data_IF_468467158077
#
_entry.id   IF_468467158077
#
_cell.length_a   1.000
_cell.length_b   1.000
_cell.length_c   1.000
_cell.angle_alpha   90.00
_cell.angle_beta   90.00
_cell.angle_gamma   90.00
#
_symmetry.space_group_name_H-M   'P 1'
#
loop_
_entity.id
_entity.type
_entity.pdbx_description
1 polymer ?
#
# COMPACT_ATOMS: atom_id res chain seq x y z
N UNK A 1 -34.24 12.47 -21.08
CA UNK A 1 -32.43 12.65 -20.81
C UNK A 1 -31.64 11.66 -21.24
N UNK A 2 -31.08 12.16 -22.11
CA UNK A 2 -29.92 11.47 -22.97
C UNK A 2 -28.86 10.60 -21.94
N UNK A 3 -28.82 9.36 -21.48
CA UNK A 3 -28.11 8.82 -20.59
C UNK A 3 -26.61 8.66 -21.17
N UNK A 4 -25.86 9.59 -21.33
CA UNK A 4 -24.00 9.44 -21.27
C UNK A 4 -23.79 9.01 -20.86
N UNK A 5 -23.63 7.43 -21.52
CA UNK A 5 -22.83 6.32 -20.53
C UNK A 5 -21.81 6.50 -20.64
N UNK A 6 -20.88 6.87 -21.19
CA UNK A 6 -19.01 7.09 -21.16
C UNK A 6 -18.99 8.23 -20.05
N UNK A 7 -19.57 9.62 -19.73
CA UNK A 7 -19.73 10.51 -18.51
C UNK A 7 -19.89 9.69 -17.35
N UNK A 8 -20.99 8.87 -17.29
CA UNK A 8 -21.66 8.28 -16.25
C UNK A 8 -20.30 7.03 -15.68
N UNK A 9 -19.64 5.97 -16.49
CA UNK A 9 -18.50 5.48 -16.16
C UNK A 9 -17.56 6.29 -15.69
N UNK A 10 -17.16 6.78 -16.16
CA UNK A 10 -15.73 7.70 -15.30
C UNK A 10 -16.31 8.16 -13.80
N UNK A 11 -17.71 8.62 -13.49
CA UNK A 11 -17.97 9.60 -12.58
C UNK A 11 -17.92 8.16 -11.67
N UNK A 12 -18.62 6.74 -12.08
CA UNK A 12 -18.17 5.73 -10.93
C UNK A 12 -17.13 5.24 -10.97
N UNK A 13 -16.08 5.30 -12.10
CA UNK A 13 -15.03 4.64 -11.87
C UNK A 13 -14.27 5.62 -11.04
N UNK A 14 -14.09 7.15 -10.71
CA UNK A 14 -13.71 8.15 -9.81
C UNK A 14 -14.38 7.48 -8.06
N UNK A 15 -15.64 7.04 -8.31
CA UNK A 15 -16.22 7.02 -6.87
C UNK A 15 -15.53 5.88 -6.11
N UNK A 16 -15.49 4.67 -7.26
CA UNK A 16 -14.97 3.43 -6.99
C UNK A 16 -13.29 3.77 -6.26
N UNK A 17 -12.44 4.56 -7.21
CA UNK A 17 -11.07 4.92 -6.70
C UNK A 17 -10.98 5.63 -5.25
N UNK A 18 -11.41 6.43 -5.24
CA UNK A 18 -11.75 6.99 -3.50
C UNK A 18 -12.10 6.30 -3.14
N UNK A 19 -13.03 5.07 -3.16
CA UNK A 19 -13.13 4.53 -1.84
C UNK A 19 -12.93 3.07 -1.78
N UNK A 20 -11.55 2.74 -2.87
CA UNK A 20 -10.35 1.87 -2.77
C UNK A 20 -9.41 2.41 -1.92
N UNK A 21 -8.88 3.61 -2.36
CA UNK A 21 -7.80 4.39 -1.81
C UNK A 21 -8.08 5.05 -0.12
N UNK A 22 -9.57 5.14 0.38
CA UNK A 22 -9.87 4.95 1.46
C UNK A 22 -9.55 4.31 2.37
N UNK A 23 -10.31 2.84 1.85
CA UNK A 23 -9.98 1.58 2.12
C UNK A 23 -8.12 1.16 2.70
N UNK A 24 -7.76 1.87 1.73
CA UNK A 24 -5.99 1.59 1.87
C UNK A 24 -5.55 2.76 3.07
N UNK A 25 -5.67 3.29 3.26
CA UNK A 25 -5.41 4.21 4.26
C UNK A 25 -5.99 4.08 5.65
N UNK A 26 -6.81 3.04 5.64
CA UNK A 26 -7.36 2.60 6.97
C UNK A 26 -6.29 1.45 7.13
N UNK A 27 -5.82 0.56 6.10
CA UNK A 27 -4.62 -0.29 6.52
C UNK A 27 -3.29 0.18 6.99
N UNK A 28 -2.86 1.43 6.61
CA UNK A 28 -1.58 2.02 6.56
C UNK A 28 -1.75 1.98 8.49
N UNK A 29 -2.51 1.97 9.73
CA UNK A 29 -2.13 2.27 10.55
C UNK A 29 -1.69 0.87 11.23
N UNK A 30 -3.04 -0.76 11.00
CA UNK A 30 -2.13 -1.51 11.47
C UNK A 30 -0.95 -1.93 11.05
N UNK A 31 -1.02 -1.90 9.75
CA UNK A 31 0.68 -2.39 9.03
C UNK A 31 1.62 -1.52 9.82
N UNK A 32 1.54 -0.17 9.77
CA UNK A 32 2.73 0.29 11.20
C UNK A 32 2.56 -0.03 12.37
N UNK A 33 1.91 -0.29 12.76
CA UNK A 33 1.91 -1.71 14.06
C UNK A 33 2.81 -2.91 14.09
N UNK A 34 2.13 -3.32 13.37
CA UNK A 34 3.02 -4.62 13.03
C UNK A 34 4.52 -4.45 12.54
N UNK A 35 4.92 -3.66 11.78
CA UNK A 35 6.07 -2.81 11.96
C UNK A 35 6.97 -2.45 12.74
N UNK A 36 6.04 -2.07 13.68
CA UNK A 36 6.94 -1.08 14.69
C UNK A 36 7.33 -2.61 16.02
N UNK A 37 6.07 -3.38 15.92
CA UNK A 37 6.41 -4.88 16.70
C UNK A 37 7.36 -5.29 16.33
N UNK A 38 7.65 -5.85 14.83
CA UNK A 38 8.82 -6.66 14.29
C UNK A 38 9.84 -6.32 14.62
N UNK A 39 9.82 -4.42 14.48
CA UNK A 39 11.21 -3.79 14.87
C UNK A 39 11.78 -3.72 15.95
N UNK A 40 10.81 -3.94 16.89
CA UNK A 40 11.51 -4.27 18.16
C UNK A 40 12.29 -4.78 18.71
N UNK A 41 13.37 -4.31 19.82
CA UNK A 41 14.04 -4.82 20.22
C UNK A 41 14.35 -6.32 20.26
N UNK A 42 12.89 -7.09 20.82
CA UNK A 42 13.31 -8.53 20.79
C UNK A 42 13.17 -9.55 19.62
N UNK A 43 12.73 -8.68 17.89
CA UNK A 43 12.95 -9.61 17.36
C UNK A 43 14.13 -9.32 16.38
N UNK A 44 13.99 -8.09 16.31
CA UNK A 44 14.94 -7.28 14.75
C UNK A 44 16.12 -6.14 15.14
N UNK A 45 16.07 -5.59 16.52
CA UNK A 45 16.68 -4.42 16.64
C UNK A 45 17.04 -3.65 16.18
N UNK A 46 15.99 -3.35 14.92
CA UNK A 46 16.08 -2.37 13.62
C UNK A 46 16.96 -0.86 14.22
N UNK A 47 17.13 -0.66 15.49
CA UNK A 47 17.79 0.76 15.83
C UNK A 47 19.26 0.58 15.99
N UNK A 48 20.06 -0.43 16.43
CA UNK A 48 21.27 -0.94 16.73
C UNK A 48 21.93 -1.15 15.12
N UNK A 49 21.76 -0.31 14.20
CA UNK A 49 22.64 -0.49 12.40
C UNK A 49 23.98 0.06 12.84
N UNK A 50 24.55 0.94 14.22
CA UNK A 50 26.03 0.77 14.24
C UNK A 50 26.93 -0.16 15.01
N UNK A 51 26.24 -1.23 15.79
CA UNK A 51 26.84 -2.27 16.53
C UNK A 51 26.48 -3.13 16.03
N UNK A 52 27.20 -4.42 15.17
CA UNK A 52 27.58 -5.90 15.51
C UNK A 52 26.35 -6.29 14.84
N UNK A 53 25.25 -6.03 14.00
CA UNK A 53 24.30 -6.76 13.49
C UNK A 53 24.48 -7.46 12.28
N UNK A 54 24.16 -8.53 12.04
CA UNK A 54 24.73 -9.88 11.06
C UNK A 54 24.04 -9.13 9.83
N UNK A 55 24.43 -8.99 8.45
CA UNK A 55 24.15 -8.64 7.38
C UNK A 55 22.67 -9.36 6.83
N UNK A 56 22.51 -10.29 7.38
CA UNK A 56 20.57 -10.66 7.34
C UNK A 56 19.92 -10.01 8.03
N UNK A 57 20.53 -9.72 9.25
CA UNK A 57 19.44 -8.91 9.86
C UNK A 57 19.02 -7.26 9.18
N UNK A 58 20.36 -6.69 8.78
CA UNK A 58 20.09 -5.72 8.38
C UNK A 58 19.10 -5.61 6.89
N UNK A 59 19.20 -6.66 6.30
CA UNK A 59 18.48 -7.10 5.41
C UNK A 59 16.76 -7.29 5.63
N UNK A 60 16.76 -8.00 6.38
CA UNK A 60 15.14 -7.99 7.04
C UNK A 60 14.63 -6.98 7.59
N UNK A 61 15.38 -6.15 8.25
CA UNK A 61 14.83 -4.62 8.67
C UNK A 61 14.64 -3.70 7.36
N UNK A 62 15.43 -3.79 6.27
CA UNK A 62 14.87 -2.85 5.03
C UNK A 62 14.13 -3.73 4.47
N UNK A 63 13.68 -4.86 4.36
CA UNK A 63 12.63 -5.64 3.69
C UNK A 63 11.00 -5.79 4.56
N UNK A 64 11.19 -5.14 5.81
CA UNK A 64 9.74 -4.95 6.67
C UNK A 64 9.58 -3.48 6.21
N UNK A 65 10.78 -2.37 6.06
CA UNK A 65 10.18 -1.26 6.12
C UNK A 65 9.63 -0.82 4.55
N UNK A 66 10.03 -1.61 3.76
CA UNK A 66 9.86 -1.98 2.20
C UNK A 66 8.40 -2.20 2.07
N UNK A 67 7.36 -3.01 3.16
CA UNK A 67 6.33 -3.62 2.60
C UNK A 67 5.54 -2.35 2.77
N UNK A 68 4.94 -1.18 3.61
CA UNK A 68 4.42 -0.01 3.50
C UNK A 68 4.05 0.34 2.18
N UNK A 69 5.62 0.76 1.41
CA UNK A 69 5.38 1.70 0.37
C UNK A 69 5.08 0.57 -0.96
N UNK A 70 5.23 -1.18 -1.04
CA UNK A 70 5.04 -1.75 -1.58
C UNK A 70 3.49 -2.41 -1.36
N UNK A 71 2.53 -1.81 -0.73
CA UNK A 71 1.00 -2.37 -0.01
C UNK A 71 0.31 -0.88 -0.89
N UNK A 72 1.28 0.06 -0.89
CA UNK A 72 0.37 1.54 -1.40
C UNK A 72 0.50 1.07 -2.96
N UNK A 73 1.88 0.55 -3.51
CA UNK A 73 1.82 0.59 -5.06
C UNK A 73 0.99 -0.44 -5.70
N UNK A 74 0.75 -1.53 -5.11
CA UNK A 74 0.06 -2.71 -5.35
C UNK A 74 -1.58 -1.89 -5.45
N UNK A 75 -2.07 -1.30 -4.29
CA UNK A 75 -3.25 -0.65 -4.54
C UNK A 75 -3.50 -0.02 -5.26
N UNK A 76 -2.55 1.26 -5.42
CA UNK A 76 -2.40 1.73 -6.42
C UNK A 76 -2.76 1.28 -8.14
N UNK A 77 -1.64 0.48 -7.89
CA UNK A 77 -1.97 -0.44 -9.25
C UNK A 77 -3.20 -1.41 -9.49
N UNK A 78 -3.60 -1.43 -9.01
CA UNK A 78 -5.09 -2.23 -9.12
C UNK A 78 -6.24 -0.91 -8.77
N UNK A 79 -6.31 0.00 -8.19
CA UNK A 79 -7.15 1.15 -9.02
C UNK A 79 -7.06 1.40 -9.74
N UNK A 80 -5.88 1.66 -10.72
CA UNK A 80 -5.71 1.98 -11.80
C UNK A 80 -5.88 0.92 -12.98
N UNK A 81 -5.95 -0.07 -13.23
CA UNK A 81 -6.40 -1.25 -13.23
C UNK A 81 -7.58 -1.46 -13.80
N UNK A 82 -8.29 -1.23 -12.69
CA UNK A 82 -9.72 -1.26 -12.83
C UNK A 82 -10.57 0.06 -13.57
N UNK A 83 -9.85 1.09 -13.43
CA UNK A 83 -10.08 2.30 -14.43
C UNK A 83 -9.61 2.45 -15.62
N UNK A 84 -8.60 1.69 -16.04
CA UNK A 84 -8.00 1.58 -17.52
C UNK A 84 -8.86 0.63 -18.37
N UNK A 85 -9.41 -0.83 -17.20
CA UNK A 85 -10.16 -1.30 -17.89
C UNK A 85 -11.31 -1.51 -18.43
N UNK A 86 -12.09 -0.06 -17.36
CA UNK A 86 -13.30 0.23 -17.86
C UNK A 86 -13.46 1.51 -19.03
N UNK A 87 -11.97 2.04 -19.28
CA UNK A 87 -11.84 3.06 -20.13
C UNK A 87 -11.32 2.39 -22.07
N UNK A 88 -10.98 1.29 -21.68
CA UNK A 88 -10.29 0.58 -22.75
C UNK A 88 -11.56 -0.62 -23.45
N UNK A 89 -12.51 -1.20 -22.69
CA UNK A 89 -13.73 -1.76 -22.89
C UNK A 89 -15.38 -0.85 -22.92
#
# INVERSE_FOLDING_TARGET
>A
MVMNRKGQTALIALMVGIMVFMMAMIFIAPISDVISETRNETQLDCSQLNGTISDGQKATCLIVDLILPYFIAVIIAIAGALISARFLT
#
